data_IF_828522067464
#
_entry.id   IF_828522067464
#
_cell.length_a   1.000
_cell.length_b   1.000
_cell.length_c   1.000
_cell.angle_alpha   90.00
_cell.angle_beta   90.00
_cell.angle_gamma   90.00
#
_symmetry.space_group_name_H-M   'P 1'
#
loop_
_entity.id
_entity.type
_entity.pdbx_description
1 polymer ?
#
# COMPACT_ATOMS: atom_id res chain seq x y z
N UNK A 1 -11.46 -20.72 19.71
CA UNK A 1 -12.54 -20.55 19.03
C UNK A 1 -11.64 -19.27 17.85
N UNK A 2 -10.81 -20.13 16.78
CA UNK A 2 -10.00 -19.71 16.32
C UNK A 2 -11.02 -18.46 15.39
N UNK A 3 -10.84 -17.05 15.35
CA UNK A 3 -11.30 -16.44 13.75
C UNK A 3 -10.35 -16.54 12.91
N UNK A 4 -11.14 -16.30 11.79
CA UNK A 4 -10.53 -16.72 10.49
C UNK A 4 -9.53 -15.24 10.09
N UNK A 5 -8.40 -15.36 8.84
CA UNK A 5 -7.91 -14.37 8.37
C UNK A 5 -8.15 -13.17 8.05
N UNK A 6 -9.97 -13.74 7.47
CA UNK A 6 -10.65 -12.48 7.31
C UNK A 6 -11.37 -11.52 8.00
N UNK A 7 -11.66 -12.48 8.84
CA UNK A 7 -11.68 -11.65 10.45
C UNK A 7 -11.00 -10.68 10.97
N UNK A 8 -9.64 -11.16 11.24
CA UNK A 8 -8.78 -10.57 11.55
C UNK A 8 -8.60 -9.33 10.50
N UNK A 9 -8.67 -9.65 9.25
CA UNK A 9 -8.10 -8.59 8.25
C UNK A 9 -9.81 -7.45 8.11
N UNK A 10 -10.88 -7.65 8.91
CA UNK A 10 -11.66 -6.92 9.07
C UNK A 10 -12.14 -6.16 10.24
N UNK A 11 -11.19 -7.02 11.02
CA UNK A 11 -10.83 -6.16 12.85
C UNK A 11 -10.37 -4.80 12.50
N UNK A 12 -8.86 -4.89 12.12
CA UNK A 12 -7.96 -3.99 11.98
C UNK A 12 -8.35 -2.99 10.77
N UNK A 13 -8.82 -3.20 10.00
CA UNK A 13 -9.96 -2.56 8.75
C UNK A 13 -10.68 -1.78 9.22
N UNK A 14 -12.03 -2.15 10.05
CA UNK A 14 -12.58 -1.48 11.06
C UNK A 14 -12.40 -0.56 12.09
N UNK A 15 -11.03 -0.94 12.46
CA UNK A 15 -10.59 -0.26 13.95
C UNK A 15 -10.14 1.40 12.84
N UNK A 16 -9.18 1.49 11.74
CA UNK A 16 -8.75 2.26 11.23
C UNK A 16 -10.46 3.15 10.28
N UNK A 17 -11.50 2.68 9.73
CA UNK A 17 -12.84 2.83 9.62
C UNK A 17 -13.26 3.62 10.41
N UNK A 18 -13.30 3.45 11.52
CA UNK A 18 -14.16 3.96 12.82
C UNK A 18 -13.46 5.70 13.19
N UNK A 19 -12.39 5.86 13.67
CA UNK A 19 -11.64 7.28 13.83
C UNK A 19 -11.47 7.78 12.78
N UNK A 20 -12.03 7.84 11.40
CA UNK A 20 -12.17 8.49 10.18
C UNK A 20 -13.82 9.23 10.16
N UNK A 21 -13.86 10.38 10.12
CA UNK A 21 -15.23 11.10 9.57
C UNK A 21 -15.79 10.30 8.33
N UNK A 22 -17.17 10.34 8.44
CA UNK A 22 -17.75 9.44 7.34
C UNK A 22 -17.13 9.83 6.16
N UNK A 23 -17.62 11.07 5.38
CA UNK A 23 -17.04 10.73 3.87
C UNK A 23 -15.33 10.60 3.82
N UNK A 24 -14.63 10.33 4.58
CA UNK A 24 -12.94 9.80 4.46
C UNK A 24 -12.70 8.23 5.08
N UNK A 25 -14.07 7.52 5.40
CA UNK A 25 -13.57 6.79 5.65
C UNK A 25 -12.73 5.38 5.37
N UNK A 26 -13.51 5.69 3.79
CA UNK A 26 -12.69 4.61 2.21
C UNK A 26 -11.07 4.84 2.00
N UNK A 27 -10.39 6.19 2.55
CA UNK A 27 -9.22 5.84 3.14
C UNK A 27 -8.72 5.29 3.55
N UNK A 28 -9.33 5.03 5.12
CA UNK A 28 -8.83 3.70 5.86
C UNK A 28 -8.36 2.38 5.04
N UNK A 29 -9.30 2.09 4.75
CA UNK A 29 -9.23 0.46 3.83
C UNK A 29 -8.50 0.74 2.25
N UNK A 30 -8.21 2.15 1.99
CA UNK A 30 -7.43 2.81 0.96
C UNK A 30 -6.06 2.42 1.10
N UNK A 31 -5.44 2.58 2.29
CA UNK A 31 -4.34 2.94 2.79
C UNK A 31 -3.22 1.94 3.20
N UNK A 32 -4.34 0.46 2.96
CA UNK A 32 -4.05 -0.90 3.43
C UNK A 32 -3.36 -1.80 2.07
N UNK A 33 -3.81 -0.68 0.99
CA UNK A 33 -3.21 -1.65 -0.36
C UNK A 33 -2.58 -0.46 -1.41
N UNK A 34 -1.36 -1.13 -1.71
CA UNK A 34 -0.75 -0.37 -2.95
C UNK A 34 -1.25 0.11 -4.17
N UNK A 35 -2.57 -0.31 -4.74
CA UNK A 35 -3.24 0.02 -5.77
C UNK A 35 -3.20 1.56 -5.82
N UNK A 36 -3.78 1.91 -5.01
CA UNK A 36 -3.89 3.83 -5.49
C UNK A 36 -2.13 4.72 -5.55
N UNK A 37 -1.55 3.74 -5.85
CA UNK A 37 -0.06 4.10 -6.13
C UNK A 37 -0.06 4.22 -7.38
N UNK A 38 -0.52 3.68 -8.37
CA UNK A 38 -0.77 3.42 -9.56
C UNK A 38 -2.26 3.61 -10.29
N UNK A 39 -2.93 3.67 -9.40
CA UNK A 39 -4.29 4.00 -9.66
C UNK A 39 -4.42 5.62 -10.13
N UNK A 40 -5.23 6.00 -10.79
CA UNK A 40 -5.82 7.30 -11.23
C UNK A 40 -6.16 8.16 -10.15
N UNK A 41 -5.71 9.13 -10.15
CA UNK A 41 -5.73 9.96 -9.33
C UNK A 41 -5.27 9.65 -7.80
N UNK A 42 -4.85 8.13 -7.80
CA UNK A 42 -4.87 7.86 -6.04
C UNK A 42 -4.36 8.25 -5.18
N UNK A 43 -3.21 9.05 -5.54
CA UNK A 43 -1.65 9.58 -4.98
C UNK A 43 -2.06 10.95 -4.78
N UNK A 44 -2.86 11.71 -5.70
CA UNK A 44 -3.53 12.86 -5.23
C UNK A 44 -4.95 12.84 -4.14
N UNK A 45 -5.43 12.02 -4.08
CA UNK A 45 -6.03 12.06 -3.03
C UNK A 45 -5.71 12.01 -1.64
N UNK A 46 -4.76 11.05 -1.45
CA UNK A 46 -3.94 11.34 -0.57
C UNK A 46 -2.81 12.60 -0.08
N UNK A 47 -2.43 12.96 -1.02
CA UNK A 47 -1.71 14.42 -0.99
C UNK A 47 -2.41 15.73 -0.99
N UNK A 48 -3.66 15.66 -1.23
CA UNK A 48 -4.51 16.93 -1.13
C UNK A 48 -5.27 17.25 0.00
N UNK A 49 -5.36 15.57 0.85
CA UNK A 49 -5.46 15.64 2.20
C UNK A 49 -4.92 16.58 3.07
N UNK A 50 -3.79 15.96 3.49
CA UNK A 50 -2.75 17.48 3.92
C UNK A 50 -1.45 17.20 3.10
N UNK A 51 -1.05 18.04 2.38
CA UNK A 51 0.06 18.14 1.66
C UNK A 51 1.53 18.42 2.15
N UNK A 52 1.51 18.88 3.62
CA UNK A 52 2.59 19.21 4.44
C UNK A 52 2.91 17.77 4.90
N UNK A 53 1.80 16.71 5.36
CA UNK A 53 2.32 15.71 6.30
C UNK A 53 2.30 15.05 5.19
N UNK A 54 1.87 14.71 4.13
CA UNK A 54 2.46 14.12 3.07
C UNK A 54 3.83 13.84 2.65
N UNK A 55 4.34 15.12 2.65
CA UNK A 55 6.02 15.18 2.06
C UNK A 55 6.73 14.44 3.57
N UNK A 56 6.16 15.24 4.68
CA UNK A 56 7.20 14.82 5.76
C UNK A 56 6.71 13.37 6.49
N UNK A 57 6.08 12.27 5.90
CA UNK A 57 5.72 10.81 6.14
C UNK A 57 5.91 10.33 4.82
N UNK A 58 7.25 10.96 3.94
CA UNK A 58 7.18 10.34 2.80
C UNK A 58 6.34 9.31 1.81
N UNK A 59 4.90 10.25 1.35
CA UNK A 59 4.25 9.52 0.45
C UNK A 59 3.58 8.25 1.39
N UNK A 60 3.05 8.03 2.97
CA UNK A 60 2.96 7.16 3.39
C UNK A 60 1.12 7.52 4.02
N UNK A 61 0.38 6.46 3.02
CA UNK A 61 -1.24 6.93 3.67
C UNK A 61 -1.29 6.67 4.93
N UNK A 62 -0.60 5.47 5.35
CA UNK A 62 -0.80 4.89 6.83
C UNK A 62 -0.53 6.15 7.92
N UNK A 63 0.87 6.23 7.89
CA UNK A 63 1.54 7.38 8.47
C UNK A 63 0.67 8.66 8.26
N UNK A 64 -0.07 9.67 7.07
CA UNK A 64 -0.83 9.93 6.91
C UNK A 64 -1.65 10.47 7.37
N UNK A 65 -2.52 9.37 7.60
CA UNK A 65 -3.86 9.22 8.32
C UNK A 65 -3.70 9.65 9.85
N UNK A 66 -2.84 9.13 10.52
CA UNK A 66 -2.15 9.30 11.58
C UNK A 66 -2.03 9.80 12.03
N UNK A 67 -0.99 10.44 11.21
CA UNK A 67 -0.31 12.12 11.55
C UNK A 67 -1.29 13.92 11.28
N UNK A 68 -2.17 13.40 10.42
CA UNK A 68 -3.20 14.48 9.92
C UNK A 68 -4.29 15.42 10.92
N UNK A 69 -3.92 16.34 11.60
CA UNK A 69 -4.68 16.69 12.45
C UNK A 69 -6.29 16.69 12.16
N UNK A 70 -6.98 16.19 13.43
CA UNK A 70 -8.37 16.02 13.68
C UNK A 70 -9.59 17.25 12.69
N UNK A 71 -9.25 18.34 12.68
CA UNK A 71 -9.31 19.86 12.63
C UNK A 71 -8.99 19.39 10.75
N UNK A 72 -8.09 19.18 10.66
CA UNK A 72 -7.86 18.60 9.17
C UNK A 72 -8.93 17.71 8.13
N UNK A 73 -8.67 17.02 8.61
CA UNK A 73 -9.62 15.79 8.48
C UNK A 73 -11.10 16.08 8.47
N UNK A 74 -11.50 16.93 9.42
CA UNK A 74 -13.01 17.65 9.83
C UNK A 74 -13.38 18.19 8.55
N UNK A 75 -12.04 19.29 8.56
CA UNK A 75 -12.08 20.12 6.96
C UNK A 75 -12.41 19.51 6.01
N UNK A 76 -11.78 18.61 5.25
CA UNK A 76 -11.53 17.68 4.64
C UNK A 76 -13.00 16.52 4.00
N UNK A 77 -13.35 16.53 5.26
CA UNK A 77 -14.67 15.86 5.67
C UNK A 77 -15.92 16.41 5.09
N UNK A 78 -15.90 17.89 5.57
CA UNK A 78 -17.13 18.95 4.89
C UNK A 78 -16.87 19.15 3.23
N UNK A 79 -16.09 18.88 3.05
CA UNK A 79 -15.38 19.55 1.07
C UNK A 79 -16.28 18.72 0.29
N UNK A 80 -17.20 19.38 -0.44
CA UNK A 80 -17.80 18.03 -1.00
C UNK A 80 -17.10 17.43 -2.56
N UNK A 81 -16.30 18.45 -2.56
CA UNK A 81 -15.28 18.18 -3.64
C UNK A 81 -14.45 17.14 -3.54
N UNK A 82 -14.01 17.45 -2.65
CA UNK A 82 -12.88 16.41 -2.07
C UNK A 82 -13.44 14.67 -1.54
N UNK A 83 -14.36 14.92 -0.97
CA UNK A 83 -15.63 13.57 -0.55
C UNK A 83 -16.00 12.81 -1.72
N UNK A 84 -16.43 13.78 -2.43
CA UNK A 84 -16.72 12.87 -4.35
C UNK A 84 -15.46 12.53 -5.01
N UNK A 85 -14.35 12.62 -4.67
CA UNK A 85 -12.89 12.18 -5.06
C UNK A 85 -12.40 11.03 -4.41
N UNK A 86 -13.02 10.83 -2.95
CA UNK A 86 -12.55 9.78 -2.12
C UNK A 86 -13.61 8.98 -2.78
N UNK A 87 -14.83 9.21 -2.72
CA UNK A 87 -15.68 8.02 -3.20
C UNK A 87 -15.51 7.76 -4.34
N UNK A 88 -15.18 8.29 -5.21
CA UNK A 88 -14.86 7.76 -6.59
C UNK A 88 -13.58 6.80 -7.09
N UNK A 89 -12.58 7.16 -5.94
CA UNK A 89 -11.08 6.46 -5.73
C UNK A 89 -11.84 5.12 -5.22
N UNK A 90 -12.75 4.85 -3.90
CA UNK A 90 -13.23 3.92 -3.68
C UNK A 90 -13.79 2.85 -4.52
N UNK A 91 -14.79 3.59 -4.89
CA UNK A 91 -15.67 2.82 -6.30
C UNK A 91 -14.76 1.81 -7.55
N UNK A 92 -13.24 3.00 -7.89
CA UNK A 92 -12.48 2.59 -8.59
C UNK A 92 -11.67 0.87 -7.99
N UNK A 93 -11.54 1.28 -6.98
CA UNK A 93 -10.49 0.23 -5.93
C UNK A 93 -11.51 -0.90 -5.68
N UNK A 94 -12.98 -1.07 -5.67
CA UNK A 94 -14.06 -1.93 -5.69
C UNK A 94 -14.56 -2.62 -6.23
N UNK A 95 -14.56 -2.00 -7.97
CA UNK A 95 -14.50 -2.52 -9.12
C UNK A 95 -13.37 -3.16 -9.47
N UNK A 96 -12.06 -2.76 -9.23
CA UNK A 96 -10.47 -3.25 -9.68
C UNK A 96 -10.70 -4.81 -8.50
N UNK A 97 -10.74 -4.44 -7.30
CA UNK A 97 -10.84 -5.54 -6.60
C UNK A 97 -11.95 -6.63 -6.92
N UNK A 98 -13.15 -6.08 -7.44
CA UNK A 98 -14.02 -7.12 -7.78
C UNK A 98 -14.42 -7.32 -9.21
N UNK A 99 -13.76 -6.99 -10.06
CA UNK A 99 -13.34 -7.51 -10.93
C UNK A 99 -12.55 -8.90 -10.54
N UNK A 100 -13.41 -10.36 -10.98
CA UNK A 100 -12.94 -11.21 -11.18
C UNK A 100 -12.63 -11.07 -12.43
N UNK A 101 -11.11 -10.28 -13.44
CA UNK A 101 -10.82 -10.05 -14.43
C UNK A 101 -10.51 -11.81 -14.44
N UNK A 102 -11.43 -12.18 -15.51
CA UNK A 102 -11.08 -13.81 -15.59
C UNK A 102 -9.77 -13.90 -15.40
N UNK A 103 -9.55 -14.65 -14.55
CA UNK A 103 -7.93 -15.40 -13.82
C UNK A 103 -7.58 -15.84 -15.45
N UNK A 104 -6.38 -14.99 -15.51
CA UNK A 104 -5.87 -16.09 -16.47
C UNK A 104 -4.73 -16.99 -16.39
N UNK A 105 -5.84 -18.44 -16.09
CA UNK A 105 -5.16 -19.41 -15.48
C UNK A 105 -5.21 -19.90 -17.35
N UNK A 106 -3.76 -20.37 -17.36
CA UNK A 106 -3.03 -21.25 -18.32
C UNK A 106 -3.09 -22.38 -17.55
N UNK A 107 -5.04 -23.19 -17.50
CA UNK A 107 -4.73 -24.40 -16.83
C UNK A 107 -4.59 -25.20 -17.25
N UNK A 108 -3.75 -25.06 -18.98
CA UNK A 108 -3.11 -26.19 -19.87
C UNK A 108 -1.98 -26.17 -19.44
N UNK A 109 -1.45 -25.30 -18.37
CA UNK A 109 0.23 -24.86 -17.91
C UNK A 109 -0.06 -25.36 -16.07
N UNK A 110 -1.22 -25.12 -16.03
CA UNK A 110 -1.55 -25.79 -14.23
C UNK A 110 -1.42 -24.34 -13.35
N UNK A 111 -1.56 -23.15 -13.87
CA UNK A 111 -0.80 -22.13 -13.52
C UNK A 111 -2.57 -21.99 -12.61
N UNK A 112 -2.59 -21.38 -11.52
CA UNK A 112 -3.98 -21.37 -11.09
C UNK A 112 -3.52 -20.34 -9.41
N UNK A 113 -5.28 -19.71 -8.73
CA UNK A 113 -4.77 -18.93 -8.18
C UNK A 113 -4.47 -19.98 -6.28
N UNK A 114 -4.31 -21.02 -6.31
CA UNK A 114 -3.73 -22.50 -5.26
C UNK A 114 -2.23 -22.83 -5.72
N UNK A 115 -2.09 -22.39 -7.49
CA UNK A 115 -0.94 -23.20 -7.47
C UNK A 115 0.28 -21.34 -8.89
N UNK A 116 0.29 -20.66 -7.94
CA UNK A 116 0.54 -19.48 -8.27
C UNK A 116 1.95 -19.42 -8.78
N UNK A 117 2.23 -18.39 -9.72
CA UNK A 117 3.78 -18.56 -9.83
C UNK A 117 4.63 -17.74 -9.03
N UNK A 118 5.50 -17.90 -8.44
CA UNK A 118 6.48 -17.77 -7.09
C UNK A 118 7.46 -17.02 -7.75
N UNK A 119 7.40 -15.48 -7.96
CA UNK A 119 8.78 -14.75 -8.64
C UNK A 119 9.31 -14.26 -7.41
N UNK A 120 10.55 -14.82 -7.23
CA UNK A 120 11.52 -14.50 -6.28
C UNK A 120 12.40 -12.92 -6.89
N UNK A 121 12.62 -12.44 -6.44
CA UNK A 121 13.62 -11.10 -6.20
C UNK A 121 14.08 -10.84 -4.63
N UNK A 122 15.23 -10.38 -4.80
CA UNK A 122 15.54 -9.80 -3.65
C UNK A 122 15.14 -7.59 -3.37
N UNK A 123 14.90 -7.58 -4.26
CA UNK A 123 13.99 -5.92 -4.63
C UNK A 123 12.61 -5.73 -5.05
N UNK A 124 11.86 -5.31 -4.69
CA UNK A 124 10.72 -4.88 -5.21
C UNK A 124 9.95 -3.43 -5.02
N UNK A 125 10.08 -2.29 -6.27
CA UNK A 125 9.70 -1.07 -6.23
C UNK A 125 8.72 -0.78 -6.19
N UNK A 126 7.65 -1.25 -5.29
CA UNK A 126 6.09 -0.71 -5.46
C UNK A 126 6.10 0.56 -5.40
N UNK A 127 6.40 1.18 -4.38
CA UNK A 127 6.16 2.68 -4.14
C UNK A 127 7.63 3.04 -3.14
N UNK A 128 7.79 4.23 -2.74
CA UNK A 128 8.70 4.90 -1.84
C UNK A 128 8.84 4.84 -0.48
N UNK A 129 7.08 4.70 0.07
CA UNK A 129 6.75 4.44 1.08
C UNK A 129 7.09 2.22 1.69
N UNK A 130 7.08 1.63 0.76
CA UNK A 130 7.46 0.44 0.74
C UNK A 130 9.35 0.81 0.53
N UNK A 131 10.51 0.82 1.71
CA UNK A 131 11.29 0.80 1.20
C UNK A 131 12.70 -0.70 0.97
N UNK A 132 11.67 -1.57 -0.31
CA UNK A 132 12.37 -2.65 -0.62
C UNK A 132 13.35 -2.40 -1.92
N UNK A 133 13.67 -1.32 -2.29
CA UNK A 133 14.85 -1.45 -3.71
C UNK A 133 15.62 -0.36 -3.60
N UNK A 134 16.30 -0.49 -4.18
CA UNK A 134 17.29 0.11 -4.36
C UNK A 134 17.69 0.64 -5.91
N UNK A 135 17.18 0.24 -6.62
CA UNK A 135 17.49 0.43 -8.34
C UNK A 135 16.58 -0.07 -9.20
N UNK A 136 17.00 -0.14 -10.65
CA UNK A 136 16.87 -0.36 -11.37
C UNK A 136 16.20 -2.18 -11.55
N UNK A 137 16.64 -2.99 -10.54
CA UNK A 137 16.23 -4.53 -10.88
C UNK A 137 15.26 -4.56 -9.86
N UNK A 138 14.89 -3.34 -8.65
CA UNK A 138 13.60 -3.72 -8.34
C UNK A 138 12.36 -3.23 -8.60
N UNK A 139 12.72 -1.88 -9.01
CA UNK A 139 11.70 -0.91 -10.13
C UNK A 139 10.72 -1.54 -11.34
N UNK A 140 11.86 -3.07 -11.88
CA UNK A 140 11.39 -3.68 -13.10
C UNK A 140 10.44 -4.68 -12.09
N UNK A 141 11.02 -5.17 -11.52
CA UNK A 141 10.32 -6.42 -10.39
C UNK A 141 8.77 -5.55 -9.78
N UNK A 142 8.95 -4.61 -9.09
CA UNK A 142 7.57 -4.07 -9.09
C UNK A 142 6.66 -3.47 -10.02
N UNK A 143 7.03 -3.16 -11.45
CA UNK A 143 6.17 -3.10 -12.16
C UNK A 143 5.96 -4.10 -12.86
N UNK A 144 6.48 -5.05 -12.74
CA UNK A 144 5.96 -6.62 -13.35
C UNK A 144 4.59 -6.93 -12.43
N UNK A 145 4.71 -6.58 -10.91
CA UNK A 145 3.99 -6.57 -9.73
C UNK A 145 2.53 -6.31 -10.01
N UNK A 146 2.73 -4.90 -10.90
CA UNK A 146 1.67 -4.30 -10.76
C UNK A 146 0.93 -4.70 -12.00
N UNK A 147 1.82 -4.49 -13.03
CA UNK A 147 1.33 -5.37 -14.35
C UNK A 147 0.52 -6.90 -14.30
N UNK A 148 1.40 -7.50 -13.16
CA UNK A 148 0.51 -9.08 -12.84
C UNK A 148 -1.19 -8.71 -12.47
N UNK A 149 -0.75 -7.92 -11.29
CA UNK A 149 -1.91 -7.43 -10.51
C UNK A 149 -3.11 -7.18 -11.16
N UNK A 150 -2.63 -5.70 -12.26
CA UNK A 150 -4.11 -5.78 -13.30
C UNK A 150 -4.52 -6.44 -14.56
N UNK A 151 -3.30 -7.35 -14.86
CA UNK A 151 -3.48 -8.55 -15.32
C UNK A 151 -4.64 -9.73 -14.57
N UNK A 152 -4.40 -9.62 -13.30
CA UNK A 152 -5.32 -11.26 -12.59
C UNK A 152 -4.42 -12.15 -12.63
N UNK A 153 -3.10 -12.09 -12.94
CA UNK A 153 -2.64 -13.13 -12.67
C UNK A 153 -2.19 -13.55 -11.18
N UNK A 154 -2.56 -15.66 -11.74
CA UNK A 154 -1.73 -16.04 -10.25
C UNK A 154 0.04 -15.91 -10.15
N UNK A 155 -0.01 -14.76 -9.17
CA UNK A 155 1.40 -14.48 -8.63
C UNK A 155 1.59 -14.70 -7.23
N UNK A 156 2.86 -15.11 -6.44
CA UNK A 156 2.85 -14.18 -5.21
C UNK A 156 4.23 -13.69 -5.31
N UNK A 157 4.82 -12.92 -5.06
CA UNK A 157 6.13 -12.22 -4.78
C UNK A 157 6.78 -12.40 -3.33
N UNK A 158 7.92 -13.04 -3.51
CA UNK A 158 8.67 -13.93 -2.27
C UNK A 158 9.80 -12.87 -2.29
N UNK A 159 10.12 -12.11 -0.99
CA UNK A 159 11.90 -10.89 -1.41
C UNK A 159 11.87 -11.21 0.30
N UNK A 160 12.30 -9.86 0.60
CA UNK A 160 12.55 -9.76 2.11
C UNK A 160 12.16 -8.66 2.60
N UNK A 161 12.10 -8.52 3.74
CA UNK A 161 11.57 -7.14 4.57
C UNK A 161 12.67 -6.80 5.02
N UNK A 162 12.95 -5.26 4.56
CA UNK A 162 14.55 -4.83 4.87
C UNK A 162 14.68 -3.81 5.93
N UNK A 163 15.21 -4.09 7.09
CA UNK A 163 15.15 -3.21 8.50
C UNK A 163 15.25 -1.92 8.12
N UNK A 164 16.30 -1.19 7.37
CA UNK A 164 16.87 -0.01 7.07
C UNK A 164 16.54 0.25 5.49
N UNK A 165 16.01 -0.14 5.07
CA UNK A 165 15.95 0.02 3.47
C UNK A 165 17.46 0.38 2.69
N UNK A 166 16.83 1.79 1.50
CA UNK A 166 17.67 1.88 1.11
C UNK A 166 17.81 3.10 1.83
N UNK A 167 19.23 4.06 1.83
CA UNK A 167 19.77 5.33 2.08
C UNK A 167 18.95 6.65 1.93
N UNK A 168 18.39 7.52 2.57
CA UNK A 168 18.28 8.98 1.46
C UNK A 168 19.55 9.89 1.91
N UNK A 169 19.78 10.18 0.37
CA UNK A 169 20.22 11.05 0.03
C UNK A 169 20.27 12.31 0.67
N UNK A 170 21.43 13.11 1.32
CA UNK A 170 21.33 14.46 1.53
C UNK A 170 23.17 14.85 0.66
N UNK A 171 22.83 16.31 0.42
CA UNK A 171 23.61 16.83 -0.70
C UNK A 171 24.35 17.85 0.74
N UNK A 172 25.16 18.08 1.14
CA UNK A 172 26.08 18.94 1.88
C UNK A 172 26.42 20.07 0.91
N UNK A 173 26.46 21.09 1.83
CA UNK A 173 26.90 23.02 0.92
C UNK A 173 28.27 22.45 0.33
N UNK A 174 28.60 21.20 0.82
CA UNK A 174 30.30 21.20 0.31
C UNK A 174 30.61 20.27 -0.65
N UNK A 175 29.32 19.76 -1.63
CA UNK A 175 29.14 19.01 -2.60
C UNK A 175 29.20 17.25 -1.95
N UNK A 176 29.32 16.80 -0.74
CA UNK A 176 29.39 15.56 -0.25
C UNK A 176 28.75 15.28 0.53
N UNK A 177 27.91 14.10 -0.48
CA UNK A 177 27.16 12.51 0.06
C UNK A 177 27.09 12.61 1.51
N UNK A 178 26.01 12.63 2.14
CA UNK A 178 25.47 11.81 3.22
C UNK A 178 24.64 11.17 3.10
N UNK A 179 24.37 9.87 3.56
CA UNK A 179 23.33 8.94 3.64
C UNK A 179 22.50 8.29 5.36
N UNK A 180 21.38 8.89 5.34
CA UNK A 180 20.57 8.93 6.41
C UNK A 180 19.21 7.43 6.19
N UNK A 181 20.15 6.49 6.91
CA UNK A 181 19.47 5.08 7.36
C UNK A 181 17.96 5.26 8.16
N UNK A 182 16.79 5.38 7.27
CA UNK A 182 15.93 5.14 8.04
C UNK A 182 15.09 3.67 8.51
N UNK A 183 14.85 3.28 9.44
CA UNK A 183 14.24 2.29 10.20
C UNK A 183 12.82 1.71 9.75
N UNK A 184 12.48 0.42 9.04
CA UNK A 184 11.56 0.58 8.63
C UNK A 184 10.54 -0.28 9.65
N UNK A 185 9.62 0.45 9.90
CA UNK A 185 8.31 0.09 11.52
C UNK A 185 7.32 -1.07 10.50
N UNK A 186 7.24 -1.91 10.59
CA UNK A 186 6.53 -2.75 10.16
C UNK A 186 4.71 -2.77 10.20
N UNK A 187 4.61 -1.78 11.87
CA UNK A 187 3.50 -1.38 12.17
C UNK A 187 2.86 0.14 11.19
N UNK A 188 3.55 1.05 10.63
CA UNK A 188 3.29 1.49 9.87
C UNK A 188 3.13 1.50 8.39
N UNK A 189 3.58 0.04 8.13
CA UNK A 189 3.32 -0.44 6.13
C UNK A 189 2.12 -1.08 6.34
N UNK A 190 1.45 -1.01 5.12
CA UNK A 190 0.30 -1.56 5.00
C UNK A 190 0.62 -3.81 4.55
N UNK A 191 1.48 -4.16 5.66
CA UNK A 191 1.75 -5.14 5.48
C UNK A 191 1.54 -6.16 6.78
N UNK A 192 0.92 -7.72 6.76
CA UNK A 192 0.71 -8.18 8.21
C UNK A 192 2.10 -9.26 7.96
N UNK A 193 1.87 -9.84 9.49
CA UNK A 193 2.58 -11.13 9.91
C UNK A 193 1.23 -12.40 9.42
N UNK A 194 2.18 -12.88 8.37
CA UNK A 194 0.95 -14.33 8.21
C UNK A 194 1.70 -15.37 9.66
N UNK A 195 0.34 -16.03 10.10
CA UNK A 195 0.57 -16.64 11.05
C UNK A 195 -0.12 -18.27 10.35
N UNK A 196 0.29 -19.25 11.22
CA UNK A 196 -0.76 -20.69 10.84
C UNK A 196 -1.92 -20.60 11.76
N UNK A 197 -2.38 -21.97 11.44
CA UNK A 197 -3.48 -21.95 12.33
C UNK A 197 -3.69 -21.69 13.38
N UNK A 198 -2.88 -21.84 14.18
CA UNK A 198 -2.41 -21.69 15.55
C UNK A 198 -1.75 -19.73 16.39
N UNK A 199 -1.63 -19.33 15.54
CA UNK A 199 -1.27 -18.03 15.71
C UNK A 199 0.41 -17.75 15.43
N UNK A 200 1.17 -19.05 15.01
CA UNK A 200 2.19 -18.77 14.71
C UNK A 200 3.07 -18.49 13.96
N UNK A 201 3.92 -17.45 13.51
CA UNK A 201 4.60 -17.41 12.20
C UNK A 201 4.72 -18.30 11.47
#
# INVERSE_FOLDING_TARGET
MVQSTEEIEQGEIQTADQVLPWPLRPLGRLAWNYWWSWAADGAAVFRDLDPSVWEECEHNPRRLLAETSEFRLMQMATDPVYGERVRRLSESFEEYMGSARAVKTDEEKGITPERPVAYFCAEYGIHNSLPLYSGGLGMLAGDHLKSASDLGLPLVAVGLLYRYGYFRQRLRRDGWQEEHYGETYPSQLPIRQVTDDAGAP
#
